data_IF_357089621739
#
_entry.id   IF_357089621739
#
_cell.length_a   1.000
_cell.length_b   1.000
_cell.length_c   1.000
_cell.angle_alpha   90.00
_cell.angle_beta   90.00
_cell.angle_gamma   90.00
#
_symmetry.space_group_name_H-M   'P 1'
#
loop_
_entity.id
_entity.type
_entity.pdbx_description
1 polymer ?
#
# COMPACT_ATOMS: atom_id res chain seq x y z
N UNK A 1 -2.31 3.71 -18.87
CA UNK A 1 -3.41 3.24 -17.80
C UNK A 1 -2.75 4.03 -16.79
N UNK A 2 -3.49 4.85 -15.63
CA UNK A 2 -2.69 5.43 -14.78
C UNK A 2 -3.56 5.25 -13.49
N UNK A 3 -2.67 5.35 -12.47
CA UNK A 3 -3.16 5.27 -11.34
C UNK A 3 -3.94 3.98 -10.98
N UNK A 4 -4.95 4.29 -9.77
CA UNK A 4 -6.31 3.03 -9.40
C UNK A 4 -7.07 2.52 -10.96
N UNK A 5 -6.95 2.94 -11.63
CA UNK A 5 -7.91 3.09 -12.94
C UNK A 5 -7.70 1.43 -13.22
N UNK A 6 -8.24 0.36 -13.76
CA UNK A 6 -8.20 -0.50 -14.85
C UNK A 6 -6.95 -1.95 -14.14
N UNK A 7 -5.87 -1.00 -13.31
CA UNK A 7 -4.79 -2.31 -13.21
C UNK A 7 -4.27 -1.74 -11.76
N UNK A 8 -3.70 -2.69 -11.54
CA UNK A 8 -2.75 -2.14 -10.14
C UNK A 8 -1.60 -2.04 -10.37
N UNK A 9 -0.94 -1.55 -11.48
CA UNK A 9 0.72 -1.02 -11.38
C UNK A 9 1.62 -1.47 -10.38
N UNK A 10 2.95 -1.53 -10.75
CA UNK A 10 4.08 -1.53 -9.80
C UNK A 10 4.20 -0.07 -8.86
N UNK A 11 3.67 0.52 -9.48
CA UNK A 11 3.86 1.57 -8.59
C UNK A 11 2.80 1.84 -7.45
N UNK A 12 1.72 1.38 -7.77
CA UNK A 12 0.40 1.86 -6.84
C UNK A 12 0.72 0.67 -5.97
N UNK A 13 0.94 -0.96 -6.21
CA UNK A 13 1.69 -1.70 -5.75
C UNK A 13 2.57 -1.62 -4.06
N UNK A 14 3.17 -0.76 -5.01
CA UNK A 14 4.64 -0.25 -3.84
C UNK A 14 3.52 0.72 -2.41
N UNK A 15 2.99 1.28 -2.68
CA UNK A 15 2.59 2.52 -2.42
C UNK A 15 1.80 1.39 -1.38
N UNK A 16 0.44 0.68 -1.63
CA UNK A 16 0.34 -0.17 -0.52
C UNK A 16 1.10 -0.94 0.43
N UNK A 17 1.70 -1.82 -0.64
CA UNK A 17 3.05 -2.24 0.52
C UNK A 17 3.19 -1.60 1.68
N UNK A 18 3.78 -0.25 1.20
CA UNK A 18 4.44 0.70 1.94
C UNK A 18 3.75 0.86 3.20
N UNK A 19 2.59 1.33 2.81
CA UNK A 19 1.72 1.53 3.70
C UNK A 19 1.05 0.68 5.15
N UNK A 20 0.68 -0.70 4.10
CA UNK A 20 0.58 -1.49 5.14
C UNK A 20 1.73 -2.02 6.16
N UNK A 21 2.62 -1.98 5.21
CA UNK A 21 3.87 -2.39 6.45
C UNK A 21 4.18 -1.45 7.49
N UNK A 22 3.77 -0.20 7.12
CA UNK A 22 3.90 1.16 7.95
C UNK A 22 3.02 0.72 9.56
N UNK A 23 1.61 0.23 8.91
CA UNK A 23 0.77 0.77 9.71
C UNK A 23 0.97 -1.12 10.60
N UNK A 24 1.37 -1.69 10.04
CA UNK A 24 1.64 -2.99 10.82
C UNK A 24 2.54 -2.65 11.76
N UNK A 25 4.03 -2.85 11.39
CA UNK A 25 4.88 -2.77 11.79
C UNK A 25 5.35 -1.51 12.76
N UNK A 26 4.49 -0.12 12.46
CA UNK A 26 5.16 0.56 13.78
C UNK A 26 6.27 1.16 13.70
N UNK A 27 6.87 0.88 12.35
CA UNK A 27 8.18 1.17 12.49
C UNK A 27 8.70 2.65 11.64
N UNK A 28 9.18 3.42 11.70
CA UNK A 28 9.61 4.96 10.63
C UNK A 28 10.91 3.88 9.69
N UNK A 29 10.23 4.49 8.46
CA UNK A 29 10.80 3.70 7.62
C UNK A 29 9.89 5.45 6.37
N UNK A 30 11.12 5.28 5.03
CA UNK A 30 10.72 5.82 4.25
C UNK A 30 11.18 5.31 2.63
N UNK A 31 11.61 4.47 3.00
CA UNK A 31 11.48 3.39 1.62
C UNK A 31 11.56 2.11 1.90
N UNK A 32 11.33 1.32 1.02
CA UNK A 32 11.24 0.03 1.06
C UNK A 32 11.70 -0.75 -0.28
N UNK A 33 12.08 -2.18 -0.11
CA UNK A 33 12.93 -2.22 -1.54
C UNK A 33 11.71 -3.10 -1.87
N UNK A 34 11.44 -2.70 -3.46
CA UNK A 34 10.72 -3.80 -3.95
C UNK A 34 11.99 -4.74 -5.08
N UNK A 35 11.31 -6.02 -4.61
CA UNK A 35 11.93 -7.32 -5.06
C UNK A 35 11.93 -7.52 -6.40
N UNK A 36 10.60 -7.64 -7.02
CA UNK A 36 10.48 -7.46 -8.49
C UNK A 36 10.96 -6.94 -9.24
N UNK A 37 11.08 -5.68 -8.77
CA UNK A 37 11.81 -4.63 -9.57
C UNK A 37 13.53 -4.22 -9.19
N UNK A 38 13.96 -5.07 -8.23
CA UNK A 38 15.27 -4.88 -7.82
C UNK A 38 16.06 -3.38 -7.37
N UNK A 39 14.77 -2.83 -7.10
CA UNK A 39 15.48 -1.27 -6.74
C UNK A 39 14.32 -0.64 -5.40
N UNK A 40 14.61 0.32 -4.77
CA UNK A 40 14.30 0.59 -3.70
C UNK A 40 13.34 1.98 -4.09
N UNK A 41 11.75 1.82 -2.72
CA UNK A 41 10.96 2.98 -3.65
C UNK A 41 10.80 3.85 -2.50
N UNK A 42 10.84 5.12 -2.85
CA UNK A 42 11.47 6.31 -1.39
C UNK A 42 9.75 6.67 -1.60
N UNK A 43 9.45 7.12 -0.13
CA UNK A 43 8.45 7.89 0.38
C UNK A 43 8.61 9.23 1.00
N UNK A 44 7.11 9.99 1.28
CA UNK A 44 7.36 10.69 2.56
C UNK A 44 6.35 11.38 3.10
N UNK A 45 6.31 11.37 4.43
CA UNK A 45 4.67 11.62 4.68
C UNK A 45 4.77 12.06 6.51
N UNK A 46 3.38 11.32 6.92
CA UNK A 46 3.28 11.33 7.82
C UNK A 46 2.02 10.28 8.22
N UNK A 47 2.49 9.50 9.26
CA UNK A 47 0.73 9.06 9.91
C UNK A 47 0.59 9.06 11.12
N UNK A 48 -0.63 9.52 11.25
CA UNK A 48 -1.34 10.06 12.61
C UNK A 48 -2.38 9.01 13.02
N UNK A 49 -2.93 8.67 14.50
CA UNK A 49 -4.03 8.12 14.37
C UNK A 49 -5.31 8.33 13.70
N UNK A 50 -5.78 8.17 12.44
CA UNK A 50 -7.01 8.24 12.01
C UNK A 50 -6.90 8.45 10.67
N UNK A 51 -5.43 9.09 10.54
CA UNK A 51 -4.82 9.84 8.86
C UNK A 51 -3.46 9.25 9.01
N UNK A 52 -3.38 9.23 7.70
CA UNK A 52 -2.11 9.35 6.50
C UNK A 52 -2.00 10.47 5.53
N UNK A 53 -0.77 10.28 5.22
CA UNK A 53 -0.76 11.35 4.20
C UNK A 53 0.94 11.10 3.41
N UNK A 54 1.25 10.08 2.46
CA UNK A 54 2.55 9.60 2.02
C UNK A 54 2.26 10.05 0.70
N UNK A 55 4.10 10.74 0.70
CA UNK A 55 4.09 11.34 -1.30
C UNK A 55 4.85 10.22 -1.40
N UNK A 56 4.27 9.55 -2.68
CA UNK A 56 5.30 8.55 -3.69
C UNK A 56 6.08 9.51 -4.06
N UNK A 57 7.74 9.12 -4.41
CA UNK A 57 8.21 9.75 -5.36
C UNK A 57 8.41 9.39 -6.72
N UNK A 58 8.25 7.75 -6.69
CA UNK A 58 7.76 7.04 -8.36
C UNK A 58 6.46 7.58 -8.21
N UNK A 59 5.32 8.06 -7.79
CA UNK A 59 4.46 8.15 -8.53
C UNK A 59 3.83 9.94 -8.72
N UNK A 60 4.80 10.54 -8.07
CA UNK A 60 5.04 12.24 -7.85
C UNK A 60 3.22 12.43 -7.63
N UNK A 61 3.26 11.75 -6.55
CA UNK A 61 1.52 12.20 -6.06
C UNK A 61 1.94 11.87 -4.13
N UNK A 62 0.52 12.45 -4.23
CA UNK A 62 -0.02 12.48 -2.70
C UNK A 62 -1.10 11.03 -2.46
N UNK A 63 -0.66 10.21 -1.45
CA UNK A 63 -1.61 9.15 -1.52
C UNK A 63 -2.32 9.61 0.13
N UNK A 64 -3.51 9.48 0.61
CA UNK A 64 -4.59 10.26 1.44
C UNK A 64 -5.07 9.19 2.09
N UNK A 65 -4.85 8.88 3.36
CA UNK A 65 -5.65 7.59 4.08
C UNK A 65 -6.39 8.26 5.33
N UNK A 66 -7.63 7.95 5.75
CA UNK A 66 -8.38 7.96 6.51
C UNK A 66 -8.77 6.49 7.16
N UNK A 67 -8.88 6.67 8.27
CA UNK A 67 -9.54 5.18 9.32
C UNK A 67 -9.37 5.20 10.57
N UNK A 68 -9.93 4.08 10.89
CA UNK A 68 -9.71 3.76 12.38
C UNK A 68 -9.98 2.31 12.20
N UNK A 69 -9.43 1.61 13.66
CA UNK A 69 -9.48 0.52 13.91
C UNK A 69 -9.23 -0.68 12.92
N UNK A 70 -7.97 -0.35 12.09
CA UNK A 70 -7.92 -1.31 10.93
C UNK A 70 -8.36 -1.23 9.84
N UNK A 71 -8.76 0.01 9.92
CA UNK A 71 -10.03 -0.15 8.60
C UNK A 71 -9.54 1.15 8.11
N UNK A 72 -8.98 1.04 6.56
CA UNK A 72 -8.72 2.64 6.31
C UNK A 72 -9.05 2.75 4.58
N UNK A 73 -9.43 3.95 4.14
CA UNK A 73 -9.74 4.02 3.05
C UNK A 73 -8.58 4.90 2.47
N UNK A 74 -8.01 4.81 1.22
CA UNK A 74 -7.03 5.41 0.50
C UNK A 74 -7.36 6.21 -0.57
N UNK A 75 -6.76 7.49 -0.75
CA UNK A 75 -6.92 8.01 -1.92
C UNK A 75 -5.93 8.42 -2.73
N UNK A 76 -5.66 8.38 -3.62
CA UNK A 76 -4.44 9.11 -4.85
C UNK A 76 -5.01 10.77 -5.13
N UNK A 77 -4.09 11.49 -4.69
CA UNK A 77 -4.66 12.47 -5.09
C UNK A 77 -4.66 13.22 -6.49
N UNK A 78 -5.81 13.60 -6.92
CA UNK A 78 -5.69 13.83 -8.53
C UNK A 78 -6.31 12.74 -9.28
N UNK A 79 -6.21 11.50 -8.70
CA UNK A 79 -7.18 10.48 -9.39
C UNK A 79 -8.35 10.12 -8.87
N UNK A 80 -9.55 9.28 -9.76
CA UNK A 80 -10.73 8.83 -9.36
C UNK A 80 -10.24 7.96 -8.58
N UNK A 81 -11.49 7.38 -7.74
CA UNK A 81 -11.50 6.04 -7.27
C UNK A 81 -10.76 6.21 -5.86
N UNK A 82 -10.48 5.26 -5.08
CA UNK A 82 -9.99 4.76 -3.68
C UNK A 82 -9.38 3.48 -3.41
N UNK A 83 -8.90 2.82 -2.36
CA UNK A 83 -8.20 1.97 -2.13
C UNK A 83 -9.00 1.38 -0.80
N UNK A 84 -9.44 0.30 -0.67
CA UNK A 84 -10.21 -0.08 1.00
C UNK A 84 -9.09 -1.20 1.49
N UNK A 85 -8.52 -0.57 2.62
CA UNK A 85 -7.12 -1.38 3.17
C UNK A 85 -7.60 -1.87 4.86
N UNK A 86 -7.56 -3.30 4.70
CA UNK A 86 -8.02 -3.65 6.01
C UNK A 86 -6.73 -4.02 6.72
N UNK A 87 -6.08 -3.78 7.95
CA UNK A 87 -5.45 -3.98 8.66
C UNK A 87 -5.44 -4.97 10.00
N UNK A 88 -5.34 -6.11 10.22
CA UNK A 88 -4.92 -6.99 11.56
C UNK A 88 -3.38 -7.29 11.77
N UNK A 89 -3.10 -6.07 12.82
CA UNK A 89 -1.99 -5.67 13.65
C UNK A 89 -1.54 -7.07 14.71
N UNK A 90 -2.42 -7.77 14.83
CA UNK A 90 -2.45 -9.06 15.74
C UNK A 90 -1.63 -10.14 14.63
N UNK A 91 -2.49 -9.64 13.67
CA UNK A 91 -1.73 -11.45 12.79
C UNK A 91 -0.95 -11.08 11.43
N UNK A 92 -0.52 -9.47 11.90
CA UNK A 92 0.36 -9.04 10.69
C UNK A 92 -0.37 -9.29 9.46
N UNK A 93 -1.34 -9.24 9.32
CA UNK A 93 -1.61 -9.26 7.83
C UNK A 93 -2.73 -7.72 7.15
N UNK A 94 -2.77 -8.25 6.19
CA UNK A 94 -3.69 -6.87 5.15
C UNK A 94 -4.59 -7.55 3.91
N UNK A 95 -5.25 -7.07 3.74
CA UNK A 95 -6.65 -7.07 2.63
C UNK A 95 -7.05 -5.61 2.34
N UNK A 96 -7.18 -5.82 0.79
CA UNK A 96 -8.17 -4.92 0.40
C UNK A 96 -8.75 -4.97 -0.86
N UNK A 97 -9.45 -3.83 -1.12
CA UNK A 97 -9.58 -4.32 -3.19
C UNK A 97 -9.98 -2.72 -3.48
N UNK A 98 -9.72 -2.22 -4.69
CA UNK A 98 -9.53 -1.08 -5.52
C UNK A 98 -10.72 -0.87 -5.75
N UNK A 99 -11.52 0.60 -5.54
CA UNK A 99 -12.53 0.74 -5.61
C UNK A 99 -13.18 0.54 -7.28
N UNK A 100 -11.96 0.87 -8.05
CA UNK A 100 -12.41 1.27 -9.83
C UNK A 100 -12.77 0.02 -10.24
N UNK A 101 -11.29 -0.58 -9.98
CA UNK A 101 -11.53 -2.34 -10.30
C UNK A 101 -11.86 -3.22 -10.21
N UNK A 102 -12.33 -3.00 -8.75
CA UNK A 102 -12.96 -3.99 -8.14
C UNK A 102 -11.68 -5.25 -7.59
N UNK A 103 -10.26 -5.13 -7.89
CA UNK A 103 -10.12 -5.73 -7.77
C UNK A 103 -9.31 -6.11 -6.29
N UNK A 104 -9.18 -6.97 -5.97
CA UNK A 104 -8.78 -7.80 -4.06
C UNK A 104 -6.99 -7.86 -4.45
N UNK A 105 -6.61 -7.54 -3.26
CA UNK A 105 -5.08 -7.82 -2.48
C UNK A 105 -5.30 -8.34 -1.09
N UNK A 106 -4.64 -9.20 -1.00
CA UNK A 106 -4.27 -9.12 0.88
C UNK A 106 -2.63 -9.99 0.71
N UNK A 107 -2.14 -9.91 2.24
CA UNK A 107 -0.74 -10.08 2.37
C UNK A 107 -0.54 -10.26 3.79
N UNK A 108 0.71 -10.16 3.96
CA UNK A 108 0.89 -9.98 5.80
C UNK A 108 2.62 -9.74 5.17
N UNK A 109 2.86 -8.97 7.07
CA UNK A 109 4.29 -8.71 7.20
C UNK A 109 4.88 -9.80 8.03
N UNK A 110 5.99 -10.22 7.54
CA UNK A 110 7.08 -11.89 7.97
C UNK A 110 7.93 -11.29 8.59
N UNK A 111 8.86 -10.80 9.73
CA UNK A 111 9.70 -9.89 10.01
C UNK A 111 9.57 -8.44 9.36
N UNK A 112 10.87 -8.32 8.47
CA UNK A 112 10.39 -7.27 7.80
C UNK A 112 10.55 -7.26 6.18
N UNK A 113 9.73 -9.03 5.64
CA UNK A 113 9.22 -9.02 4.75
C UNK A 113 7.51 -8.55 4.34
N UNK A 114 7.03 -7.65 3.40
CA UNK A 114 5.89 -7.31 3.10
C UNK A 114 5.62 -8.10 1.64
N UNK A 115 4.65 -9.28 2.28
CA UNK A 115 4.12 -10.54 0.87
C UNK A 115 2.57 -9.87 0.57
N UNK A 116 2.65 -9.69 -0.73
CA UNK A 116 1.27 -9.34 -1.48
C UNK A 116 0.53 -9.89 -2.73
N UNK A 117 -0.70 -10.45 -2.03
CA UNK A 117 -0.81 -11.26 -3.68
C UNK A 117 -1.95 -10.34 -4.45
N UNK A 118 -1.60 -10.43 -5.45
CA UNK A 118 -2.20 -9.32 -6.82
C UNK A 118 -3.59 -10.58 -6.91
N UNK A 119 -4.87 -10.34 -7.09
CA UNK A 119 -5.53 -11.03 -7.77
C UNK A 119 -5.62 -10.83 -9.04
N UNK A 120 -5.48 -9.49 -9.61
CA UNK A 120 -5.28 -9.20 -11.16
C UNK A 120 -4.63 -10.12 -11.63
N UNK A 121 -3.34 -9.85 -11.34
CA UNK A 121 -1.81 -10.91 -11.57
C UNK A 121 -2.12 -12.68 -11.46
N UNK A 122 -2.53 -12.56 -10.44
CA UNK A 122 -2.17 -14.15 -10.07
C UNK A 122 -1.07 -13.92 -9.17
N UNK A 123 -0.28 -13.28 -8.97
CA UNK A 123 0.97 -13.53 -8.50
C UNK A 123 1.78 -12.49 -6.93
N UNK A 124 2.55 -12.81 -6.86
CA UNK A 124 2.82 -12.43 -5.01
C UNK A 124 4.11 -11.96 -5.75
N UNK A 125 3.92 -10.35 -4.70
CA UNK A 125 4.80 -9.37 -4.79
C UNK A 125 5.60 -9.16 -3.45
N UNK A 126 6.76 -9.16 -3.62
CA UNK A 126 7.54 -9.24 -2.27
C UNK A 126 8.39 -7.81 -1.77
N UNK A 127 8.07 -7.36 -0.91
CA UNK A 127 9.24 -5.83 -0.96
C UNK A 127 9.63 -6.22 1.04
N UNK A 128 10.72 -5.09 1.02
CA UNK A 128 11.48 -5.49 2.60
C UNK A 128 11.34 -4.13 3.16
N UNK A 129 11.10 -3.91 4.36
CA UNK A 129 10.99 -2.58 5.25
C UNK A 129 12.50 -2.19 5.40
#
# INVERSE_FOLDING_TARGET
>A
MNGWCCDMDAANRSVIAYIAGRLIAGADCWWIEDHDRSHRVHFEGSFEPGSLKVYSHELHSHVLGVGAEGKYTLFQHGVGGGVDLLINVEEKTFSGWEHQSGFHFFGNLEESTIRLFDYQGLEWHLYSL
#
